data_IF_747251375128
#
_entry.id   IF_747251375128
#
_cell.length_a   1.000
_cell.length_b   1.000
_cell.length_c   1.000
_cell.angle_alpha   90.00
_cell.angle_beta   90.00
_cell.angle_gamma   90.00
#
_symmetry.space_group_name_H-M   'P 1'
#
loop_
_entity.id
_entity.type
_entity.pdbx_description
1 polymer ?
#
# COMPACT_ATOMS: atom_id res chain seq x y z
N UNK A 1 -39.10 14.78 -26.80
CA UNK A 1 -38.41 15.44 -26.58
C UNK A 1 -37.52 15.75 -27.81
N UNK A 2 -37.14 17.22 -28.40
CA UNK A 2 -36.40 17.22 -29.51
C UNK A 2 -35.12 16.78 -29.66
N UNK A 3 -34.23 16.67 -30.86
CA UNK A 3 -32.95 16.47 -30.62
C UNK A 3 -32.40 17.26 -30.02
N UNK A 4 -32.90 18.85 -30.59
CA UNK A 4 -32.03 19.96 -29.92
C UNK A 4 -32.28 20.26 -28.73
N UNK A 5 -33.54 19.74 -28.14
CA UNK A 5 -33.38 19.40 -26.36
C UNK A 5 -33.12 18.87 -25.81
N UNK A 6 -32.11 17.69 -26.41
CA UNK A 6 -31.96 16.11 -25.68
C UNK A 6 -30.77 17.28 -25.44
N UNK A 7 -29.66 17.06 -26.51
CA UNK A 7 -28.51 17.46 -26.35
C UNK A 7 -27.96 19.12 -25.36
N UNK A 8 -29.37 20.06 -25.12
CA UNK A 8 -28.83 21.05 -24.45
C UNK A 8 -28.75 20.54 -22.79
N UNK A 9 -29.93 19.60 -22.97
CA UNK A 9 -30.17 19.33 -21.51
C UNK A 9 -29.15 18.27 -20.72
N UNK A 10 -28.28 17.44 -21.51
CA UNK A 10 -27.13 16.67 -21.43
C UNK A 10 -25.95 17.23 -21.38
N UNK A 11 -25.69 18.73 -21.97
CA UNK A 11 -24.80 19.70 -21.87
C UNK A 11 -24.32 19.76 -20.22
N UNK A 12 -25.86 20.58 -19.77
CA UNK A 12 -26.34 20.89 -18.44
C UNK A 12 -25.81 19.56 -17.52
N UNK A 13 -26.14 18.46 -17.98
CA UNK A 13 -26.01 17.47 -16.64
C UNK A 13 -24.57 17.41 -16.47
N UNK A 14 -23.79 17.36 -18.10
CA UNK A 14 -22.63 17.03 -18.18
C UNK A 14 -21.68 18.11 -17.18
N UNK A 15 -22.07 19.41 -17.24
CA UNK A 15 -21.42 20.35 -16.28
C UNK A 15 -22.01 19.98 -14.66
N UNK A 16 -22.80 19.65 -14.27
CA UNK A 16 -22.94 19.38 -13.24
C UNK A 16 -22.47 18.05 -12.56
N UNK A 17 -22.55 17.42 -13.58
CA UNK A 17 -21.42 15.91 -12.89
C UNK A 17 -20.15 16.29 -12.84
N UNK A 18 -19.62 17.07 -13.09
CA UNK A 18 -18.60 17.79 -13.55
C UNK A 18 -17.78 18.11 -12.61
N UNK A 19 -18.64 19.22 -11.93
CA UNK A 19 -18.53 20.12 -10.54
C UNK A 19 -18.93 19.47 -9.31
N UNK A 20 -19.20 18.50 -9.49
CA UNK A 20 -19.85 17.27 -8.59
C UNK A 20 -18.74 16.56 -8.51
N UNK A 21 -17.91 16.16 -9.25
CA UNK A 21 -16.92 14.95 -9.63
C UNK A 21 -15.91 15.71 -8.77
N UNK A 22 -15.45 16.92 -9.37
CA UNK A 22 -14.25 17.91 -8.88
C UNK A 22 -14.43 18.29 -7.51
N UNK A 23 -15.47 18.55 -6.99
CA UNK A 23 -15.89 18.66 -5.40
C UNK A 23 -15.77 17.57 -4.45
N UNK A 24 -16.36 15.97 -5.16
CA UNK A 24 -16.23 14.66 -4.24
C UNK A 24 -14.57 13.87 -4.26
N UNK A 25 -13.99 13.82 -5.69
CA UNK A 25 -12.49 13.27 -6.05
C UNK A 25 -11.60 14.12 -4.90
N UNK A 26 -11.64 14.96 -4.12
CA UNK A 26 -10.37 15.51 -3.37
C UNK A 26 -11.33 14.68 -2.12
N UNK A 27 -12.29 14.74 -1.79
CA UNK A 27 -12.69 14.40 -0.09
C UNK A 27 -12.37 12.92 -0.11
N UNK A 28 -12.15 11.96 -1.59
CA UNK A 28 -12.06 10.68 -1.15
C UNK A 28 -11.20 10.19 -1.87
N UNK A 29 -9.75 10.37 -2.30
CA UNK A 29 -8.94 10.72 -2.75
C UNK A 29 -7.28 11.81 -2.11
N UNK A 30 -8.04 12.94 -0.93
CA UNK A 30 -6.76 13.60 -0.34
C UNK A 30 -6.43 13.15 0.69
N UNK A 31 -4.83 13.31 0.93
CA UNK A 31 -4.42 12.75 2.16
C UNK A 31 -3.95 14.04 2.80
N UNK A 32 -5.38 14.61 4.04
CA UNK A 32 -5.41 15.72 4.71
C UNK A 32 -3.96 15.65 5.88
N UNK A 33 -2.90 16.82 5.73
CA UNK A 33 -2.04 17.16 6.71
C UNK A 33 -2.69 17.86 8.03
N UNK A 34 -2.00 18.92 8.19
CA UNK A 34 -2.48 19.57 9.54
C UNK A 34 -3.16 20.72 9.11
N UNK A 35 -3.82 21.07 7.98
CA UNK A 35 -4.96 21.99 7.12
C UNK A 35 -5.28 21.84 6.19
N UNK A 36 -6.82 21.01 6.91
CA UNK A 36 -8.10 20.53 5.90
C UNK A 36 -8.50 21.50 4.88
N UNK A 37 -8.47 22.56 4.71
CA UNK A 37 -8.81 23.39 4.45
C UNK A 37 -7.87 23.87 3.36
N UNK A 38 -6.67 23.81 3.50
CA UNK A 38 -5.93 24.35 2.01
C UNK A 38 -5.54 23.15 1.81
N UNK A 39 -5.89 22.06 1.94
CA UNK A 39 -5.47 20.72 1.12
C UNK A 39 -6.12 19.89 0.38
N UNK A 40 -7.84 20.40 0.58
CA UNK A 40 -8.80 20.60 0.23
C UNK A 40 -9.36 21.23 -1.02
N UNK A 41 -8.59 22.64 -1.08
CA UNK A 41 -8.91 23.71 -2.00
C UNK A 41 -7.94 23.55 -2.66
N UNK A 42 -6.69 23.11 -2.71
CA UNK A 42 -5.17 22.70 -3.56
C UNK A 42 -5.76 21.31 -4.22
N UNK A 43 -5.82 20.21 -3.64
CA UNK A 43 -6.80 19.16 -4.42
C UNK A 43 -8.09 19.52 -5.51
N UNK A 44 -8.75 20.48 -4.97
CA UNK A 44 -10.07 20.87 -5.94
C UNK A 44 -9.31 21.77 -7.40
N UNK A 45 -8.44 22.33 -7.00
CA UNK A 45 -7.33 22.94 -8.02
C UNK A 45 -6.98 22.29 -9.22
N UNK A 46 -6.26 21.26 -7.98
CA UNK A 46 -5.11 20.54 -9.39
C UNK A 46 -6.31 19.38 -10.02
N UNK A 47 -7.36 19.10 -9.81
CA UNK A 47 -8.45 18.09 -10.23
C UNK A 47 -9.13 19.07 -11.12
N UNK A 48 -9.45 19.83 -10.87
CA UNK A 48 -9.81 21.23 -11.72
C UNK A 48 -8.90 21.21 -13.16
N UNK A 49 -7.84 21.15 -13.11
CA UNK A 49 -6.80 21.92 -14.43
C UNK A 49 -6.63 20.42 -14.82
N UNK A 50 -6.78 19.07 -14.01
CA UNK A 50 -5.79 17.75 -14.54
C UNK A 50 -6.99 17.00 -15.03
N UNK A 51 -8.49 16.95 -14.28
CA UNK A 51 -9.19 15.85 -14.37
C UNK A 51 -10.59 16.20 -15.17
N UNK A 52 -10.43 17.92 -15.32
CA UNK A 52 -11.44 18.69 -16.23
C UNK A 52 -11.32 18.20 -17.24
N UNK A 53 -10.27 18.62 -18.27
CA UNK A 53 -10.10 18.02 -19.70
C UNK A 53 -10.57 16.66 -19.73
N UNK A 54 -10.12 15.62 -19.31
CA UNK A 54 -10.63 14.08 -19.82
C UNK A 54 -11.98 14.07 -19.22
N UNK A 55 -12.80 14.37 -18.12
CA UNK A 55 -14.49 14.55 -18.29
C UNK A 55 -14.80 15.81 -19.35
N UNK A 56 -14.57 16.67 -19.69
CA UNK A 56 -14.83 17.17 -20.93
C UNK A 56 -14.86 16.64 -22.35
N UNK A 57 -13.58 15.96 -22.62
CA UNK A 57 -13.33 15.63 -23.97
C UNK A 57 -14.00 13.90 -24.25
N UNK A 58 -14.16 13.30 -22.81
CA UNK A 58 -14.25 11.52 -23.11
C UNK A 58 -16.11 11.40 -22.39
N UNK A 59 -16.27 12.22 -20.95
CA UNK A 59 -17.76 12.29 -20.21
C UNK A 59 -18.36 13.09 -21.05
N UNK A 60 -18.72 14.17 -21.58
CA UNK A 60 -19.53 15.28 -22.23
C UNK A 60 -19.88 13.65 -23.03
N UNK A 61 -19.21 13.99 -24.37
CA UNK A 61 -19.88 12.82 -25.28
C UNK A 61 -20.51 11.63 -25.15
N UNK A 62 -19.73 10.84 -24.20
CA UNK A 62 -20.88 9.64 -23.46
C UNK A 62 -21.82 9.75 -23.17
N UNK A 63 -21.91 11.13 -22.50
CA UNK A 63 -23.39 11.75 -22.17
C UNK A 63 -24.55 11.61 -22.57
N UNK A 64 -23.91 12.52 -24.01
CA UNK A 64 -24.54 13.03 -24.98
C UNK A 64 -25.55 11.76 -25.55
N UNK A 65 -24.36 10.69 -26.11
CA UNK A 65 -24.55 9.51 -27.29
C UNK A 65 -25.80 8.63 -26.13
N UNK A 66 -25.64 8.90 -24.48
CA UNK A 66 -26.32 7.77 -23.77
C UNK A 66 -27.58 8.30 -23.89
N UNK A 67 -28.38 9.93 -23.81
CA UNK A 67 -29.36 10.29 -24.15
C UNK A 67 -29.65 10.23 -25.80
N UNK A 68 -29.27 9.94 -26.51
CA UNK A 68 -29.87 9.64 -28.11
C UNK A 68 -29.76 7.95 -27.88
N UNK A 69 -29.20 7.26 -26.69
CA UNK A 69 -29.55 5.75 -26.73
C UNK A 69 -30.58 5.38 -26.39
N UNK A 70 -30.97 5.86 -24.98
CA UNK A 70 -31.96 5.90 -24.38
C UNK A 70 -33.40 6.76 -24.80
N UNK A 71 -33.60 7.19 -25.72
CA UNK A 71 -34.68 7.59 -26.32
C UNK A 71 -35.55 6.56 -26.92
N UNK A 72 -34.51 5.81 -27.07
CA UNK A 72 -34.94 4.06 -28.06
C UNK A 72 -35.34 3.14 -27.52
N UNK A 73 -35.24 2.99 -25.93
CA UNK A 73 -34.85 2.03 -25.30
C UNK A 73 -36.12 2.10 -24.98
N UNK A 74 -37.37 1.39 -24.23
CA UNK A 74 -38.42 1.27 -23.60
C UNK A 74 -38.25 0.56 -22.05
N UNK A 75 -37.35 -0.67 -21.89
CA UNK A 75 -37.37 -1.03 -20.31
C UNK A 75 -35.91 -0.88 -20.00
N UNK A 76 -35.47 -1.09 -18.53
CA UNK A 76 -34.19 -0.84 -17.82
C UNK A 76 -33.75 0.10 -18.18
N UNK A 77 -34.45 1.50 -17.72
CA UNK A 77 -33.37 2.22 -18.64
C UNK A 77 -32.36 3.02 -17.84
N UNK A 78 -32.44 2.79 -16.39
CA UNK A 78 -31.82 3.15 -15.64
C UNK A 78 -30.44 2.01 -15.52
N UNK A 79 -30.71 0.40 -16.07
CA UNK A 79 -29.51 -0.21 -16.03
C UNK A 79 -28.65 -0.25 -17.38
N UNK A 80 -29.30 0.51 -18.09
CA UNK A 80 -28.82 0.59 -19.87
C UNK A 80 -27.74 1.55 -19.81
N UNK A 81 -28.62 3.20 -18.82
CA UNK A 81 -27.92 4.06 -18.70
C UNK A 81 -26.17 3.87 -17.87
N UNK A 82 -26.62 3.14 -17.18
CA UNK A 82 -25.23 2.60 -16.05
C UNK A 82 -24.89 2.08 -17.02
N UNK A 83 -24.55 0.96 -17.83
CA UNK A 83 -23.57 0.64 -18.46
C UNK A 83 -23.35 1.16 -19.40
N UNK A 84 -23.73 2.31 -20.79
CA UNK A 84 -23.23 3.37 -20.89
C UNK A 84 -22.38 4.41 -20.47
N UNK A 85 -21.87 4.27 -19.33
CA UNK A 85 -21.36 5.46 -18.27
C UNK A 85 -20.48 4.32 -17.82
N UNK A 86 -20.62 3.32 -16.97
CA UNK A 86 -19.46 2.01 -16.45
C UNK A 86 -18.54 1.53 -17.44
N UNK A 87 -19.17 0.65 -18.27
CA UNK A 87 -18.43 -0.01 -19.57
C UNK A 87 -16.86 1.50 -20.21
N UNK A 88 -17.60 2.22 -20.92
CA UNK A 88 -16.42 3.12 -21.58
C UNK A 88 -15.77 3.85 -20.53
N UNK A 89 -15.76 3.99 -19.48
CA UNK A 89 -14.66 4.14 -18.67
C UNK A 89 -14.34 2.88 -17.68
N UNK A 90 -14.58 2.29 -17.59
CA UNK A 90 -13.55 0.76 -17.36
C UNK A 90 -12.73 0.55 -18.54
N UNK A 91 -13.14 0.69 -19.93
CA UNK A 91 -12.20 0.56 -20.84
C UNK A 91 -11.32 1.33 -21.10
N UNK A 92 -11.87 3.17 -20.74
CA UNK A 92 -10.43 4.11 -20.79
C UNK A 92 -9.69 3.69 -19.66
N UNK A 93 -10.38 3.37 -18.21
CA UNK A 93 -9.15 2.90 -17.27
C UNK A 93 -8.07 2.16 -17.53
N UNK A 94 -8.65 1.00 -17.99
CA UNK A 94 -7.50 0.10 -18.73
C UNK A 94 -7.04 0.34 -19.47
N UNK A 95 -6.83 1.15 -20.81
CA UNK A 95 -6.44 1.61 -21.46
C UNK A 95 -5.33 2.51 -21.33
N UNK A 96 -5.52 3.73 -20.22
CA UNK A 96 -4.78 4.79 -19.71
C UNK A 96 -4.13 4.45 -18.49
N UNK A 97 -4.33 3.53 -17.58
CA UNK A 97 -3.49 3.30 -16.30
C UNK A 97 -2.73 1.39 -16.35
N UNK A 98 -3.51 1.04 -17.52
CA UNK A 98 -3.26 -0.74 -17.25
C UNK A 98 -3.22 -1.44 -16.54
N UNK A 99 -2.28 -1.77 -15.64
CA UNK A 99 -2.20 -2.95 -14.51
C UNK A 99 -2.72 -2.11 -12.82
N UNK A 100 -2.32 -0.55 -12.61
CA UNK A 100 -2.68 0.34 -11.43
C UNK A 100 -4.03 0.03 -11.04
N UNK A 101 -4.84 -0.94 -10.60
CA UNK A 101 -6.48 -1.05 -10.47
C UNK A 101 -6.67 0.42 -9.50
N UNK A 102 -6.24 0.90 -8.73
CA UNK A 102 -6.58 2.39 -7.97
C UNK A 102 -7.01 2.97 -9.19
N UNK A 103 -6.01 3.51 -10.05
CA UNK A 103 -6.21 4.19 -11.26
C UNK A 103 -6.83 3.88 -12.08
N UNK A 104 -7.14 2.71 -12.54
CA UNK A 104 -8.34 2.36 -13.57
C UNK A 104 -9.76 2.45 -12.90
N UNK A 105 -10.43 2.43 -12.05
CA UNK A 105 -11.23 2.38 -11.08
C UNK A 105 -11.64 3.88 -10.96
N UNK A 106 -10.78 4.83 -10.78
CA UNK A 106 -11.44 6.45 -10.56
C UNK A 106 -12.18 6.71 -11.83
N UNK A 107 -11.93 7.00 -13.29
CA UNK A 107 -12.52 7.20 -14.39
C UNK A 107 -14.10 5.88 -13.97
N UNK A 108 -14.29 5.39 -13.74
CA UNK A 108 -15.10 4.29 -13.55
C UNK A 108 -16.33 5.15 -12.22
N UNK A 109 -15.66 5.51 -11.23
CA UNK A 109 -16.27 5.92 -9.96
C UNK A 109 -16.71 7.28 -10.61
N UNK A 110 -15.95 7.85 -11.22
CA UNK A 110 -16.75 9.68 -11.82
C UNK A 110 -17.83 9.18 -12.85
N UNK A 111 -17.55 7.98 -13.63
CA UNK A 111 -19.12 7.70 -14.25
C UNK A 111 -20.16 7.56 -13.71
N UNK A 112 -20.16 6.63 -12.44
CA UNK A 112 -21.05 6.76 -11.64
C UNK A 112 -21.61 8.04 -11.09
N UNK A 113 -21.17 8.87 -11.46
CA UNK A 113 -21.33 10.39 -10.84
C UNK A 113 -22.34 10.91 -12.07
N UNK A 114 -22.06 10.67 -13.31
CA UNK A 114 -22.69 11.23 -14.48
C UNK A 114 -23.78 10.52 -14.62
N UNK A 115 -23.83 9.07 -14.33
CA UNK A 115 -25.15 8.32 -14.26
C UNK A 115 -26.03 8.59 -13.49
N UNK A 116 -25.90 9.10 -11.69
CA UNK A 116 -26.32 9.33 -11.23
C UNK A 116 -27.24 10.81 -11.13
N UNK A 117 -26.49 11.73 -12.17
CA UNK A 117 -26.49 13.19 -12.21
C UNK A 117 -27.57 12.82 -13.05
N UNK A 118 -26.99 12.24 -14.61
CA UNK A 118 -28.29 11.86 -15.20
C UNK A 118 -29.77 11.38 -15.37
N UNK A 119 -29.52 10.25 -14.35
CA UNK A 119 -30.60 9.33 -14.18
C UNK A 119 -31.67 10.21 -13.51
N UNK A 120 -31.31 11.05 -12.66
CA UNK A 120 -32.24 12.09 -11.77
C UNK A 120 -32.40 13.16 -12.07
N UNK A 121 -31.68 14.25 -12.94
CA UNK A 121 -31.94 15.42 -13.74
C UNK A 121 -32.71 14.90 -15.21
N UNK A 122 -32.00 13.84 -15.97
CA UNK A 122 -32.57 14.25 -16.89
C UNK A 122 -33.49 12.91 -17.40
N UNK A 123 -33.60 11.86 -17.01
CA UNK A 123 -34.75 10.37 -16.77
C UNK A 123 -35.73 11.21 -16.02
N UNK A 124 -35.36 11.69 -14.96
CA UNK A 124 -36.20 12.16 -14.21
C UNK A 124 -37.10 10.81 -13.40
N UNK A 125 -36.72 9.51 -13.12
CA UNK A 125 -36.44 8.58 -12.81
C UNK A 125 -37.91 8.59 -11.26
N UNK A 126 -38.96 8.16 -11.36
CA UNK A 126 -40.13 8.84 -10.15
C UNK A 126 -40.47 7.84 -9.29
N UNK A 127 -40.02 6.08 -9.36
CA UNK A 127 -40.07 5.07 -8.53
C UNK A 127 -38.86 5.09 -7.47
N UNK A 128 -39.28 5.06 -6.10
CA UNK A 128 -38.27 5.03 -5.55
C UNK A 128 -37.57 4.11 -5.13
N UNK A 129 -37.67 3.01 -5.44
CA UNK A 129 -36.79 1.57 -5.51
C UNK A 129 -35.69 1.62 -6.74
N UNK A 130 -35.99 2.28 -7.66
CA UNK A 130 -34.64 2.87 -8.66
C UNK A 130 -34.01 4.06 -8.20
N UNK A 131 -35.00 5.02 -7.74
CA UNK A 131 -33.76 6.14 -7.10
C UNK A 131 -32.77 5.75 -6.24
N UNK A 132 -33.16 4.58 -5.54
CA UNK A 132 -32.07 3.88 -4.22
C UNK A 132 -31.09 3.28 -5.09
N UNK A 133 -31.50 2.37 -6.17
CA UNK A 133 -30.98 1.55 -6.96
C UNK A 133 -29.76 2.75 -7.66
N UNK A 134 -29.77 3.80 -8.28
CA UNK A 134 -29.11 5.07 -8.88
C UNK A 134 -27.95 5.58 -7.89
N UNK A 135 -28.98 5.72 -6.61
CA UNK A 135 -27.85 6.03 -5.39
C UNK A 135 -26.93 5.39 -4.89
N UNK A 136 -27.39 4.41 -4.67
CA UNK A 136 -26.47 3.00 -4.10
C UNK A 136 -24.82 2.67 -4.55
N UNK A 137 -25.19 3.29 -6.23
CA UNK A 137 -24.10 2.75 -7.45
C UNK A 137 -22.93 3.70 -7.18
N UNK A 138 -22.70 5.05 -7.10
CA UNK A 138 -21.52 5.31 -6.76
C UNK A 138 -21.48 5.10 -5.38
N UNK A 139 -22.06 4.43 -4.04
CA UNK A 139 -21.05 3.61 -2.98
C UNK A 139 -20.07 2.70 -3.29
N UNK A 140 -21.13 1.60 -4.53
CA UNK A 140 -20.77 0.44 -5.16
C UNK A 140 -19.03 0.46 -5.29
N UNK A 141 -19.16 1.40 -6.11
CA UNK A 141 -17.55 1.81 -6.74
C UNK A 141 -16.65 2.28 -6.34
N UNK A 142 -17.09 3.07 -5.39
CA UNK A 142 -16.57 3.53 -4.29
C UNK A 142 -15.67 2.83 -3.37
N UNK A 143 -16.67 1.42 -2.93
CA UNK A 143 -15.77 0.80 -2.02
C UNK A 143 -15.31 -0.67 -2.97
N UNK A 144 -15.19 -0.56 -4.19
CA UNK A 144 -14.18 -1.30 -5.25
C UNK A 144 -12.94 -0.35 -5.33
N UNK A 145 -13.18 0.63 -5.05
CA UNK A 145 -11.66 1.51 -5.69
C UNK A 145 -10.87 1.54 -4.09
N UNK A 146 -11.68 1.15 -3.35
CA UNK A 146 -10.49 1.13 -1.78
C UNK A 146 -10.53 -0.15 -1.46
N UNK A 147 -11.10 -0.98 -2.34
CA UNK A 147 -11.07 -2.95 -1.65
C UNK A 147 -9.24 -2.84 -1.53
N UNK A 148 -8.33 -2.79 -2.24
CA UNK A 148 -7.31 -3.04 -2.20
C UNK A 148 -5.91 -2.16 -0.65
N UNK A 149 -6.64 -1.11 -0.81
CA UNK A 149 -5.86 -0.41 0.18
C UNK A 149 -6.54 -0.79 1.78
N UNK A 150 -8.27 -1.73 1.84
CA UNK A 150 -8.86 -1.84 2.74
C UNK A 150 -8.34 -3.45 3.14
N UNK A 151 -8.08 -4.20 1.96
CA UNK A 151 -7.06 -5.66 2.26
C UNK A 151 -5.78 -5.52 2.47
N UNK A 152 -5.32 -4.92 2.09
CA UNK A 152 -3.26 -4.73 2.45
C UNK A 152 -3.78 -4.24 4.32
N UNK A 153 -4.59 -2.78 4.74
CA UNK A 153 -4.28 -3.18 5.92
C UNK A 153 -5.27 -4.36 6.88
N UNK A 154 -6.34 -4.53 6.50
CA UNK A 154 -6.40 -6.12 7.05
C UNK A 154 -5.78 -7.34 7.45
N UNK A 155 -4.97 -6.93 6.36
CA UNK A 155 -3.76 -8.10 6.17
C UNK A 155 -2.37 -7.75 7.39
N UNK A 156 -2.23 -6.53 7.30
CA UNK A 156 -1.11 -5.73 8.20
C UNK A 156 -1.68 -5.79 9.18
N UNK A 157 -2.99 -5.42 9.87
CA UNK A 157 -3.40 -5.66 10.96
C UNK A 157 -3.32 -7.14 11.56
N UNK A 158 -3.36 -8.25 10.80
CA UNK A 158 -4.04 -9.44 11.49
C UNK A 158 -1.82 -9.97 11.52
N UNK A 159 -0.98 -9.51 10.97
CA UNK A 159 0.42 -9.44 10.90
C UNK A 159 0.83 -8.22 12.47
N UNK A 160 0.60 -7.45 12.97
CA UNK A 160 0.73 -6.38 14.10
C UNK A 160 0.20 -7.39 15.08
N UNK A 161 -0.98 -7.84 15.08
CA UNK A 161 -0.82 -8.84 16.15
C UNK A 161 -0.81 -10.42 16.61
N UNK A 162 0.75 -10.91 15.58
CA UNK A 162 1.25 -11.85 15.67
C UNK A 162 1.70 -11.87 17.13
N UNK A 163 2.44 -12.83 18.42
CA UNK A 163 3.41 -12.51 19.02
C UNK A 163 4.87 -12.14 18.85
N UNK A 164 5.34 -11.49 19.67
CA UNK A 164 6.52 -10.53 19.18
C UNK A 164 7.53 -11.98 19.29
N UNK A 165 8.22 -12.03 17.95
CA UNK A 165 9.39 -13.44 18.30
C UNK A 165 10.17 -13.65 19.12
N UNK A 166 10.60 -14.90 19.51
CA UNK A 166 11.64 -15.18 20.82
C UNK A 166 12.75 -15.55 19.85
N UNK A 167 13.47 -15.03 20.30
CA UNK A 167 15.10 -15.29 19.22
C UNK A 167 16.17 -16.41 20.16
N UNK A 168 16.52 -17.09 19.81
CA UNK A 168 17.34 -17.96 20.40
C UNK A 168 18.79 -17.99 19.62
N UNK A 169 19.55 -17.43 20.50
CA UNK A 169 21.10 -17.42 19.39
C UNK A 169 21.70 -18.53 19.80
N UNK A 170 22.43 -19.67 18.86
CA UNK A 170 23.45 -20.37 19.40
C UNK A 170 24.55 -20.09 18.86
N UNK A 171 25.47 -19.87 19.61
CA UNK A 171 27.18 -19.54 19.57
C UNK A 171 28.13 -20.53 19.85
N UNK A 172 28.13 -21.66 19.01
CA UNK A 172 29.52 -22.70 19.35
C UNK A 172 28.91 -23.78 21.03
N UNK A 173 27.45 -23.62 20.46
CA UNK A 173 26.78 -24.55 21.27
C UNK A 173 26.47 -23.80 22.86
N UNK A 174 26.62 -22.60 22.91
CA UNK A 174 25.86 -21.60 23.82
C UNK A 174 24.86 -21.48 23.55
N UNK A 175 23.77 -20.88 24.11
CA UNK A 175 22.54 -20.84 23.60
C UNK A 175 22.18 -20.04 24.59
N UNK A 176 21.66 -18.48 24.43
CA UNK A 176 21.07 -17.37 24.92
C UNK A 176 20.15 -17.00 24.29
N UNK A 177 19.04 -16.92 24.92
CA UNK A 177 17.83 -15.97 24.58
C UNK A 177 18.26 -13.97 24.40
N UNK A 178 17.92 -13.88 23.06
CA UNK A 178 18.23 -12.60 22.93
C UNK A 178 17.11 -11.40 22.94
N UNK A 179 16.68 -10.76 23.69
CA UNK A 179 15.82 -9.36 23.05
C UNK A 179 16.17 -9.26 21.98
N UNK A 180 15.00 -9.44 20.66
CA UNK A 180 15.07 -8.53 19.85
C UNK A 180 14.04 -7.49 19.66
N UNK A 181 14.54 -6.27 18.87
CA UNK A 181 14.08 -5.06 18.31
C UNK A 181 13.17 -5.49 17.13
N UNK A 182 11.77 -5.06 17.09
CA UNK A 182 11.35 -5.56 15.87
C UNK A 182 10.53 -4.53 14.96
N UNK A 183 10.55 -4.59 13.91
CA UNK A 183 9.72 -3.60 13.21
C UNK A 183 9.00 -4.41 12.25
N UNK A 184 7.93 -3.51 11.28
CA UNK A 184 7.10 -3.84 10.19
C UNK A 184 7.22 -3.06 8.81
N UNK A 185 7.37 -3.32 8.14
CA UNK A 185 7.89 -2.78 6.55
C UNK A 185 6.72 -3.09 5.34
N UNK A 186 5.51 -2.60 5.70
CA UNK A 186 4.50 -3.18 4.63
C UNK A 186 4.57 -2.58 3.32
N UNK A 187 5.21 -1.97 2.56
CA UNK A 187 5.53 -1.34 1.61
C UNK A 187 7.20 -1.21 0.95
N UNK A 188 8.14 -1.88 1.66
CA UNK A 188 9.08 -1.46 1.18
C UNK A 188 9.85 0.05 1.75
N UNK A 189 8.98 0.88 2.25
CA UNK A 189 9.38 2.24 2.99
C UNK A 189 10.40 2.06 3.58
N UNK A 190 11.29 3.12 3.62
CA UNK A 190 12.34 3.11 5.16
C UNK A 190 12.20 3.09 6.43
N UNK A 191 11.00 2.65 6.65
CA UNK A 191 10.43 2.50 8.06
C UNK A 191 11.07 1.90 9.01
N UNK A 192 11.77 0.38 8.57
CA UNK A 192 12.54 -0.03 9.70
C UNK A 192 14.14 0.23 9.31
N UNK A 193 14.40 0.86 10.37
CA UNK A 193 15.94 1.63 10.39
C UNK A 193 16.57 0.08 10.37
N UNK A 194 17.51 0.17 9.47
CA UNK A 194 18.63 -1.03 9.81
C UNK A 194 20.06 -0.70 10.15
N UNK A 195 20.36 -0.69 11.35
CA UNK A 195 21.47 -0.39 11.99
C UNK A 195 22.67 -0.80 11.77
N UNK A 196 23.51 -1.09 10.44
CA UNK A 196 24.35 -1.65 9.59
C UNK A 196 25.90 -1.28 10.09
N UNK A 197 26.09 -0.74 11.10
CA UNK A 197 27.52 -0.29 11.61
C UNK A 197 27.50 -0.91 13.08
N UNK A 198 28.70 -2.32 12.93
CA UNK A 198 29.10 -3.35 14.05
C UNK A 198 30.49 -2.28 14.47
N UNK A 199 30.79 -2.52 15.38
CA UNK A 199 31.73 -1.75 16.89
C UNK A 199 32.64 -2.42 17.26
N UNK A 200 34.09 -2.03 17.71
CA UNK A 200 34.79 -3.09 17.88
C UNK A 200 33.90 -3.07 19.91
N UNK A 201 34.43 -3.97 20.39
CA UNK A 201 34.23 -4.04 22.12
C UNK A 201 35.01 -3.24 22.95
N UNK A 202 34.73 -2.63 23.77
CA UNK A 202 35.44 -1.96 24.62
C UNK A 202 36.07 -2.85 26.03
N UNK A 203 37.26 -2.67 26.58
CA UNK A 203 37.69 -3.39 27.72
C UNK A 203 36.32 -3.97 28.75
N UNK A 204 35.32 -3.06 29.06
CA UNK A 204 34.51 -3.23 29.88
C UNK A 204 32.84 -3.78 29.11
N UNK A 205 32.44 -4.48 30.20
CA UNK A 205 30.94 -4.72 29.24
C UNK A 205 30.41 -3.78 29.25
N UNK A 206 29.27 -4.00 28.07
CA UNK A 206 28.63 -2.96 27.82
C UNK A 206 26.93 -3.29 28.00
N UNK A 207 26.84 -4.64 28.71
CA UNK A 207 25.02 -4.84 29.26
C UNK A 207 24.63 -5.55 27.61
N UNK A 208 25.26 -6.15 26.80
CA UNK A 208 24.63 -7.20 25.43
C UNK A 208 25.30 -8.55 26.10
N UNK A 209 24.70 -9.84 25.41
CA UNK A 209 25.12 -10.99 25.35
C UNK A 209 26.73 -10.72 24.56
N UNK A 210 27.65 -11.25 25.25
CA UNK A 210 28.95 -11.51 24.76
C UNK A 210 29.79 -12.84 24.98
N UNK A 211 30.05 -13.37 23.77
CA UNK A 211 30.30 -14.61 24.07
C UNK A 211 31.89 -14.64 23.71
N UNK A 212 32.39 -15.39 24.56
CA UNK A 212 33.89 -15.76 24.34
C UNK A 212 34.08 -17.25 23.47
N UNK A 213 34.95 -16.65 22.31
CA UNK A 213 35.42 -17.63 21.68
C UNK A 213 36.61 -17.82 21.88
N UNK A 214 37.58 -19.20 21.48
CA UNK A 214 39.04 -19.35 21.17
C UNK A 214 39.47 -19.08 20.27
N UNK A 215 40.95 -18.81 20.38
CA UNK A 215 41.55 -18.27 19.05
C UNK A 215 41.89 -19.15 18.44
N UNK A 216 41.31 -18.69 16.59
CA UNK A 216 41.22 -19.63 15.99
C UNK A 216 40.20 -19.95 15.63
N UNK A 217 39.14 -20.94 16.16
CA UNK A 217 38.43 -21.32 16.17
C UNK A 217 37.16 -20.72 14.72
N UNK A 218 36.62 -21.60 14.40
CA UNK A 218 35.20 -21.39 13.47
C UNK A 218 34.60 -20.91 14.32
N UNK A 219 33.26 -20.22 13.91
CA UNK A 219 32.55 -19.23 15.04
C UNK A 219 31.24 -19.46 14.53
N UNK A 220 30.82 -20.63 14.49
CA UNK A 220 29.26 -21.21 14.12
C UNK A 220 28.23 -20.93 14.60
N UNK A 221 27.35 -20.01 14.20
CA UNK A 221 26.07 -19.05 14.80
C UNK A 221 25.25 -19.59 13.88
N UNK A 222 24.17 -20.04 15.14
CA UNK A 222 22.16 -20.43 14.22
C UNK A 222 21.71 -19.60 15.44
N UNK A 223 20.57 -19.06 14.42
CA UNK A 223 19.49 -18.49 15.19
C UNK A 223 18.53 -19.44 15.01
N UNK A 224 17.15 -19.16 16.03
CA UNK A 224 16.14 -20.13 15.97
C UNK A 224 14.87 -19.01 16.91
N UNK A 225 13.91 -19.04 16.32
CA UNK A 225 13.18 -18.29 16.78
C UNK A 225 11.77 -19.30 16.80
N UNK A 226 11.49 -19.64 18.18
CA UNK A 226 11.03 -21.14 18.91
C UNK A 226 9.56 -20.71 18.47
N UNK A 227 8.97 -19.56 18.39
CA UNK A 227 7.49 -19.03 17.97
C UNK A 227 6.78 -19.11 16.79
N UNK A 228 8.30 -18.84 15.58
CA UNK A 228 7.49 -18.76 14.32
C UNK A 228 7.85 -19.92 13.54
N UNK A 229 7.01 -20.38 12.83
CA UNK A 229 6.92 -21.69 11.56
C UNK A 229 7.47 -20.80 10.38
N UNK A 230 7.69 -19.50 10.52
CA UNK A 230 7.85 -18.63 8.96
C UNK A 230 9.18 -18.63 8.22
N UNK A 231 9.46 -18.83 7.63
CA UNK A 231 10.28 -18.81 6.30
C UNK A 231 11.22 -17.63 6.58
N UNK A 232 12.22 -17.47 6.85
CA UNK A 232 13.02 -15.83 7.14
C UNK A 232 14.64 -16.44 6.59
N UNK A 233 15.00 -14.75 6.14
CA UNK A 233 16.77 -14.67 5.71
C UNK A 233 17.60 -13.86 7.05
N UNK A 234 18.50 -14.28 7.00
CA UNK A 234 19.14 -13.41 7.63
C UNK A 234 20.59 -12.40 7.01
N UNK A 235 20.24 -11.50 7.41
CA UNK A 235 21.71 -10.27 7.38
C UNK A 235 22.32 -10.23 8.58
N UNK A 236 24.00 -10.73 8.30
CA UNK A 236 24.82 -10.02 9.19
C UNK A 236 25.56 -9.28 9.11
N UNK A 237 25.93 -8.42 10.07
CA UNK A 237 27.09 -7.11 9.79
C UNK A 237 28.14 -7.42 10.68
N UNK A 238 29.39 -7.46 10.28
CA UNK A 238 30.71 -8.05 11.22
C UNK A 238 31.82 -7.08 10.45
N UNK A 239 32.86 -6.90 11.05
CA UNK A 239 33.93 -5.99 10.77
C UNK A 239 34.68 -7.03 10.48
N UNK A 240 35.48 -6.86 9.37
CA UNK A 240 36.59 -8.16 9.22
C UNK A 240 38.01 -6.62 8.54
N UNK A 241 38.70 -6.59 9.25
CA UNK A 241 39.75 -6.29 9.19
C UNK A 241 39.43 -4.48 9.23
N UNK A 242 39.36 -3.59 7.96
CA UNK A 242 39.16 -2.21 8.34
C UNK A 242 37.30 -1.94 7.63
N UNK A 243 36.73 -3.08 6.83
CA UNK A 243 35.83 -2.90 6.64
C UNK A 243 34.41 -4.07 6.92
N UNK A 244 34.17 -2.93 7.47
CA UNK A 244 32.51 -3.91 7.39
C UNK A 244 31.74 -4.62 6.06
N UNK A 245 31.16 -6.08 6.35
CA UNK A 245 30.70 -6.65 5.43
C UNK A 245 29.95 -7.33 6.20
N UNK A 246 29.01 -7.66 4.67
CA UNK A 246 27.55 -7.99 5.19
C UNK A 246 27.22 -9.48 4.53
N UNK A 247 26.93 -10.34 5.44
CA UNK A 247 26.79 -11.46 4.84
C UNK A 247 25.02 -11.85 4.99
N UNK A 248 24.74 -12.38 3.92
CA UNK A 248 23.28 -12.82 3.86
C UNK A 248 22.96 -14.07 3.66
N UNK A 249 22.20 -14.69 4.21
CA UNK A 249 22.08 -16.41 4.46
C UNK A 249 20.82 -16.76 4.38
N UNK A 250 20.09 -17.63 3.37
CA UNK A 250 19.19 -18.13 3.30
C UNK A 250 19.06 -19.66 4.64
N UNK A 251 18.23 -19.71 5.49
CA UNK A 251 18.09 -20.02 6.56
C UNK A 251 18.56 -19.64 8.27
N UNK A 252 18.92 -20.65 8.81
CA UNK A 252 18.84 -20.49 10.01
C UNK A 252 20.89 -20.41 10.94
N UNK A 253 21.71 -20.59 9.86
CA UNK A 253 23.07 -21.06 10.29
C UNK A 253 24.28 -19.92 9.45
N UNK A 254 25.21 -19.66 10.18
CA UNK A 254 25.84 -19.02 9.24
C UNK A 254 27.12 -18.91 10.34
N UNK A 255 28.68 -18.71 9.46
CA UNK A 255 29.73 -18.55 9.91
C UNK A 255 30.19 -17.45 9.77
N UNK A 256 30.91 -16.70 10.99
CA UNK A 256 32.11 -15.49 11.05
C UNK A 256 33.55 -15.98 10.97
N UNK A 257 34.10 -15.94 10.22
CA UNK A 257 36.05 -15.79 9.63
C UNK A 257 36.45 -15.78 11.39
N UNK A 258 37.56 -17.11 11.01
CA UNK A 258 38.43 -17.18 12.79
C UNK A 258 39.30 -15.77 13.09
N UNK A 259 39.57 -15.10 12.11
CA UNK A 259 40.67 -13.69 12.69
C UNK A 259 39.98 -12.16 12.99
N UNK A 260 38.44 -12.26 13.05
CA UNK A 260 37.42 -11.13 13.57
C UNK A 260 38.20 -10.69 14.81
N UNK A 261 37.86 -9.06 15.15
CA UNK A 261 38.55 -8.55 16.14
C UNK A 261 37.77 -8.86 16.91
N UNK A 262 37.73 -8.41 18.43
CA UNK A 262 36.06 -8.55 19.38
C UNK A 262 35.48 -7.30 18.47
N UNK A 263 34.02 -7.50 19.13
CA UNK A 263 33.66 -7.02 18.52
C UNK A 263 31.98 -7.01 18.28
N UNK A 264 30.90 -5.60 18.35
CA UNK A 264 29.45 -6.13 18.25
C UNK A 264 29.17 -6.74 16.59
N UNK A 265 28.84 -7.95 17.29
CA UNK A 265 27.69 -8.39 15.55
C UNK A 265 26.25 -7.94 15.57
N UNK A 266 26.03 -7.35 14.48
CA UNK A 266 24.71 -6.89 14.12
C UNK A 266 23.62 -7.60 13.46
N UNK A 267 22.84 -8.86 13.66
CA UNK A 267 21.96 -9.23 13.02
C UNK A 267 20.58 -8.70 12.54
N UNK A 268 20.07 -9.41 11.53
CA UNK A 268 18.97 -8.40 11.08
C UNK A 268 18.52 -9.99 10.15
N UNK A 269 16.66 -9.96 10.70
CA UNK A 269 15.95 -11.73 10.27
C UNK A 269 14.84 -10.60 9.09
N UNK A 270 14.93 -11.36 8.01
CA UNK A 270 13.50 -10.99 7.58
C UNK A 270 12.36 -11.37 7.04
N UNK A 271 11.82 -11.84 8.01
CA UNK A 271 10.22 -12.67 7.59
C UNK A 271 9.59 -12.81 6.04
N UNK A 272 9.24 -13.77 5.93
CA UNK A 272 8.00 -13.46 4.89
C UNK A 272 7.00 -12.70 4.26
N UNK A 273 6.34 -12.22 5.64
CA UNK A 273 5.23 -11.33 5.97
C UNK A 273 6.16 -9.63 6.12
N UNK A 274 7.06 -9.62 5.89
CA UNK A 274 7.89 -7.80 6.19
C UNK A 274 8.12 -7.62 7.25
N UNK A 275 7.75 -8.77 8.26
CA UNK A 275 8.49 -8.39 9.53
C UNK A 275 10.30 -8.42 9.75
N UNK A 276 10.68 -7.41 10.08
CA UNK A 276 12.12 -7.57 10.40
C UNK A 276 12.79 -7.54 12.14
N UNK A 277 13.51 -7.94 12.27
CA UNK A 277 13.76 -8.59 13.55
C UNK A 277 15.20 -8.19 13.88
N UNK A 278 15.68 -7.32 14.78
CA UNK A 278 17.16 -6.56 14.94
C UNK A 278 17.17 -7.20 15.94
N UNK A 279 18.97 -7.61 16.13
CA UNK A 279 19.58 -7.81 17.54
C UNK A 279 21.01 -7.52 17.51
N UNK A 280 21.55 -7.82 18.57
CA UNK A 280 23.08 -7.90 18.31
C UNK A 280 23.94 -8.49 19.87
N UNK A 281 25.24 -9.11 19.18
CA UNK A 281 25.42 -9.57 20.46
C UNK A 281 27.12 -9.59 20.07
N UNK A 282 28.09 -9.46 20.97
CA UNK A 282 29.32 -9.48 21.57
C UNK A 282 29.88 -10.44 20.95
N UNK A 283 31.60 -10.57 20.29
CA UNK A 283 32.23 -11.75 20.25
C UNK A 283 33.79 -11.56 20.78
N UNK A 284 34.17 -12.24 22.07
CA UNK A 284 35.63 -12.17 22.49
C UNK A 284 36.39 -12.87 22.08
N UNK A 285 37.41 -12.94 21.55
CA UNK A 285 38.30 -13.86 21.15
C UNK A 285 39.70 -13.93 21.66
N UNK A 286 39.76 -12.85 22.41
CA UNK A 286 41.24 -12.38 22.94
C UNK A 286 41.72 -12.20 22.05
N UNK A 287 41.59 -11.51 20.90
CA UNK A 287 42.60 -10.61 19.79
C UNK A 287 41.69 -9.18 19.72
N UNK A 288 42.45 -8.33 20.09
CA UNK A 288 42.35 -6.96 20.16
C UNK A 288 43.02 -6.17 18.96
#
# INVERSE_FOLDING_TARGET
MSNKAIFKKKIIVSLISIVISILILPLILGEYGNSFIQDYLGLILIYSLFASPFMILLGIPVNIITGFVLKKVTRFKPFINLLLHSVPALIIGVILFNEEFFLIFIPVFISSIFFVVDTLVFLRESTSKKKYFVLIVPFIFLLTLLTPNLIDKWQFSQIQNEELPLVELDVNGEVVEVTPNTCWDSDGSNGCPVDNKPYLLPIDPIGINEFNVEKEAEIKTRVHIPNSKRDYSISVFYIDGKKIKDLKVEGNEFLLPTHIQEQVVKVYITMDNSQKVSFQFGIRTGNR
#
